data_IF_180823844748
#
_entry.id   IF_180823844748
#
_cell.length_a   1.000
_cell.length_b   1.000
_cell.length_c   1.000
_cell.angle_alpha   90.00
_cell.angle_beta   90.00
_cell.angle_gamma   90.00
#
_symmetry.space_group_name_H-M   'P 1'
#
loop_
_entity.id
_entity.type
_entity.pdbx_description
1 polymer ?
#
# COMPACT_ATOMS: atom_id res chain seq x y z
N UNK A 1 12.57 -4.71 1.87
CA UNK A 1 11.26 -5.09 1.61
C UNK A 1 10.28 -3.91 1.58
N UNK A 2 9.76 -4.02 0.52
CA UNK A 2 7.94 -3.30 0.93
C UNK A 2 6.96 -4.38 0.12
N UNK A 3 5.59 -4.45 0.48
CA UNK A 3 4.53 -4.37 0.85
C UNK A 3 3.74 -3.26 0.22
N UNK A 4 2.94 -3.67 -0.97
CA UNK A 4 2.70 -2.75 -1.32
C UNK A 4 1.15 -3.49 -1.43
N UNK A 5 0.06 -3.00 -0.73
CA UNK A 5 -1.41 -3.43 -0.21
C UNK A 5 -2.35 -2.23 -1.06
N UNK A 6 -3.42 -3.13 -2.10
CA UNK A 6 -4.44 -2.06 -2.70
C UNK A 6 -5.34 -3.20 -2.95
N UNK A 7 -6.14 -2.72 -3.58
CA UNK A 7 -7.70 -3.43 -3.92
C UNK A 7 -8.64 -2.38 -3.66
N UNK A 8 -10.08 -3.24 -3.76
CA UNK A 8 -11.24 -1.68 -3.64
C UNK A 8 -11.80 -1.68 -2.22
N UNK A 9 -12.48 -0.71 -1.92
CA UNK A 9 -12.72 0.16 -0.72
C UNK A 9 -13.14 -0.94 0.18
N UNK A 10 -13.83 -2.37 0.20
CA UNK A 10 -14.20 -2.73 1.18
C UNK A 10 -13.72 -4.51 0.95
N UNK A 11 -12.45 -3.99 0.60
CA UNK A 11 -11.33 -5.38 0.54
C UNK A 11 -10.45 -5.84 1.75
N UNK A 12 -11.20 -4.59 2.60
CA UNK A 12 -10.33 -5.57 4.18
C UNK A 12 -8.27 -4.91 4.13
N UNK A 13 -8.51 -4.19 3.22
CA UNK A 13 -6.70 -3.46 2.96
C UNK A 13 -6.08 -3.10 4.35
N UNK A 14 -7.03 -2.37 5.13
CA UNK A 14 -6.76 -1.95 6.63
C UNK A 14 -6.29 -3.08 7.62
N UNK A 15 -7.09 -4.19 7.63
CA UNK A 15 -7.25 -4.86 8.66
C UNK A 15 -6.17 -5.80 8.25
N UNK A 16 -5.94 -6.15 6.73
CA UNK A 16 -4.77 -7.42 6.37
C UNK A 16 -3.49 -6.36 6.66
N UNK A 17 -3.18 -4.82 6.09
CA UNK A 17 -1.98 -4.11 6.64
C UNK A 17 -1.43 -4.48 7.49
N UNK A 18 -2.56 -4.31 9.30
CA UNK A 18 -2.13 -4.32 10.26
C UNK A 18 -2.17 -5.36 10.53
N UNK A 19 -2.74 -6.78 10.50
CA UNK A 19 -2.16 -8.15 10.71
C UNK A 19 -0.30 -8.69 10.21
N UNK A 20 -0.33 -7.84 9.20
CA UNK A 20 0.57 -8.20 8.95
C UNK A 20 2.14 -7.60 9.50
N UNK A 21 1.42 -6.17 9.76
CA UNK A 21 2.52 -5.09 10.51
C UNK A 21 3.19 -5.88 12.40
N UNK A 22 1.71 -6.72 12.64
CA UNK A 22 1.88 -7.06 13.77
C UNK A 22 2.72 -8.41 13.65
N UNK A 23 3.00 -9.34 12.54
CA UNK A 23 3.24 -11.01 12.45
C UNK A 23 4.48 -10.23 12.44
N UNK A 24 4.73 -9.49 11.33
CA UNK A 24 5.95 -8.95 10.46
C UNK A 24 7.27 -8.35 11.77
N UNK A 25 6.16 -7.61 12.13
CA UNK A 25 6.78 -6.14 12.79
C UNK A 25 7.79 -5.02 12.16
N UNK A 26 7.32 -4.89 11.01
CA UNK A 26 6.98 -3.71 10.11
C UNK A 26 6.40 -2.69 10.04
N UNK A 27 7.04 -1.11 9.95
CA UNK A 27 6.36 -0.41 10.17
C UNK A 27 5.21 -0.15 8.92
N UNK A 28 4.20 0.68 9.09
CA UNK A 28 2.83 0.58 8.19
C UNK A 28 2.74 2.09 7.63
N UNK A 29 2.79 2.30 6.67
CA UNK A 29 2.03 3.65 5.97
C UNK A 29 1.20 3.79 5.34
N UNK A 30 -0.63 4.14 5.47
CA UNK A 30 -1.33 4.54 5.21
C UNK A 30 -1.73 5.40 4.28
N UNK A 31 -1.85 5.05 3.13
CA UNK A 31 -2.72 6.58 2.61
C UNK A 31 -3.36 7.21 2.81
N UNK A 32 -4.19 6.86 3.24
CA UNK A 32 -5.76 7.56 3.65
C UNK A 32 -4.99 8.41 4.95
N UNK A 33 -3.88 7.64 5.95
CA UNK A 33 -3.20 8.72 7.25
C UNK A 33 -2.28 9.93 6.26
N UNK A 34 -1.99 9.66 5.67
CA UNK A 34 -0.74 10.64 5.05
C UNK A 34 -2.20 11.72 3.93
N UNK A 35 -2.86 11.16 3.40
CA UNK A 35 -4.07 12.45 2.95
C UNK A 35 -4.71 13.03 3.87
N UNK A 36 -4.77 12.43 4.60
CA UNK A 36 -5.95 13.31 5.96
C UNK A 36 -4.72 14.15 6.78
N UNK A 37 -3.37 14.14 6.59
CA UNK A 37 -2.54 14.85 6.90
C UNK A 37 -2.41 16.06 6.24
N UNK A 38 -1.83 15.67 5.23
CA UNK A 38 -1.77 16.56 4.23
C UNK A 38 -2.86 17.68 4.30
N UNK A 39 -4.27 17.45 4.36
CA UNK A 39 -5.73 18.27 3.90
C UNK A 39 -5.85 18.74 5.62
N UNK A 40 -5.83 18.69 6.09
CA UNK A 40 -5.97 18.65 7.75
C UNK A 40 -5.10 19.98 8.11
N UNK A 41 -3.44 19.69 7.30
CA UNK A 41 -2.66 20.49 7.77
C UNK A 41 -2.44 21.75 6.79
N UNK A 42 -3.65 21.93 6.08
CA UNK A 42 -3.66 23.01 4.97
C UNK A 42 -2.29 23.11 3.96
N UNK A 43 -1.20 22.21 4.00
CA UNK A 43 -0.21 22.30 3.74
C UNK A 43 -0.76 21.80 2.02
N UNK A 44 -1.64 21.13 1.47
CA UNK A 44 -1.95 21.26 -0.06
C UNK A 44 -3.38 21.83 -0.29
N UNK A 45 -3.73 21.77 -1.81
CA UNK A 45 -5.09 22.31 -2.39
C UNK A 45 -6.00 20.98 -1.77
N UNK A 46 -5.95 20.00 -1.57
CA UNK A 46 -7.21 19.04 -1.75
C UNK A 46 -7.40 18.79 -0.34
N UNK A 47 -9.06 18.28 -1.17
CA UNK A 47 -10.07 18.51 0.27
C UNK A 47 -10.58 16.82 0.05
N UNK A 48 -11.69 16.72 1.20
CA UNK A 48 -12.11 15.07 1.68
C UNK A 48 -12.91 14.59 0.20
N UNK A 49 -13.71 15.66 -0.45
CA UNK A 49 -14.28 16.01 -1.81
C UNK A 49 -13.50 15.36 -3.05
N UNK A 50 -12.56 15.66 -3.26
CA UNK A 50 -11.28 16.07 -4.28
C UNK A 50 -11.35 14.08 -4.95
N UNK A 51 -11.78 14.07 -6.56
CA UNK A 51 -12.02 12.88 -7.06
C UNK A 51 -10.54 12.17 -6.65
N UNK A 52 -10.44 11.12 -6.65
CA UNK A 52 -9.88 10.03 -6.63
C UNK A 52 -8.75 9.48 -7.73
N UNK A 53 -8.59 10.34 -9.10
CA UNK A 53 -7.73 10.45 -9.93
C UNK A 53 -7.16 11.70 -9.89
N UNK A 54 -7.27 12.85 -9.12
CA UNK A 54 -7.01 14.21 -8.90
C UNK A 54 -5.96 14.12 -7.49
N UNK A 55 -6.62 13.14 -6.41
CA UNK A 55 -6.03 12.85 -5.44
C UNK A 55 -4.97 11.58 -5.67
N UNK A 56 -4.97 10.78 -6.46
CA UNK A 56 -3.76 9.82 -6.94
C UNK A 56 -2.74 10.15 -7.51
N UNK A 57 -2.91 11.52 -8.72
CA UNK A 57 -1.86 12.02 -8.72
C UNK A 57 -1.33 13.61 -7.98
N UNK A 58 -1.49 13.71 -7.10
CA UNK A 58 -1.18 14.04 -6.12
C UNK A 58 -0.55 13.36 -5.15
N UNK A 59 -1.15 12.35 -4.33
CA UNK A 59 -0.28 11.92 -3.54
C UNK A 59 0.63 10.46 -3.98
N UNK A 60 0.14 9.76 -5.10
CA UNK A 60 1.11 8.98 -5.41
C UNK A 60 2.21 8.92 -5.73
N UNK A 61 3.11 10.82 -6.14
CA UNK A 61 4.13 10.76 -6.64
C UNK A 61 4.99 10.66 -5.17
N UNK A 62 4.31 11.17 -3.70
CA UNK A 62 4.97 11.22 -2.60
C UNK A 62 4.88 9.67 -2.60
N UNK A 63 4.26 9.15 -2.13
CA UNK A 63 4.59 7.74 -1.86
C UNK A 63 5.59 6.98 -2.41
N UNK A 64 5.93 7.06 -3.91
CA UNK A 64 6.45 6.63 -4.45
C UNK A 64 8.15 6.81 -3.96
N UNK A 65 8.15 7.94 -4.04
CA UNK A 65 9.43 8.32 -3.35
C UNK A 65 9.30 7.97 -1.79
N UNK A 66 8.70 8.27 -0.99
CA UNK A 66 8.47 7.38 -0.09
C UNK A 66 9.10 5.71 0.14
N UNK A 67 8.28 4.86 -0.78
CA UNK A 67 8.93 3.59 -0.96
C UNK A 67 10.34 3.84 -1.49
N UNK A 68 10.97 4.28 -2.39
CA UNK A 68 12.12 4.40 -3.16
C UNK A 68 13.36 4.74 -1.68
N UNK A 69 12.95 5.97 -0.97
CA UNK A 69 13.95 5.63 0.01
C UNK A 69 13.71 4.90 1.08
N UNK A 70 12.74 3.60 1.43
CA UNK A 70 12.75 2.82 2.16
C UNK A 70 13.64 1.79 1.23
N UNK A 71 13.37 1.29 0.29
CA UNK A 71 14.22 0.53 -0.49
C UNK A 71 15.83 0.80 -0.80
N UNK A 72 16.29 2.04 -0.65
CA UNK A 72 17.46 2.46 -1.11
C UNK A 72 18.13 2.62 0.72
N UNK A 73 17.56 2.68 1.89
CA UNK A 73 17.92 2.59 3.20
C UNK A 73 17.63 1.12 3.73
N UNK A 74 17.59 -0.17 2.40
CA UNK A 74 17.18 -1.46 3.05
C UNK A 74 16.32 -1.82 3.80
N UNK A 75 15.44 -0.88 4.35
CA UNK A 75 14.34 -0.89 5.47
C UNK A 75 13.21 -1.42 4.92
N UNK A 76 12.42 -2.27 5.64
CA UNK A 76 10.96 -3.03 5.81
C UNK A 76 10.14 -2.04 5.42
N UNK A 77 9.11 -2.20 5.06
CA UNK A 77 7.99 -0.59 5.09
C UNK A 77 6.48 -1.68 4.30
N UNK A 78 5.17 -1.47 5.11
CA UNK A 78 3.94 -1.79 4.62
C UNK A 78 3.48 -0.77 4.06
N UNK A 79 3.08 -0.56 2.61
CA UNK A 79 2.06 0.55 2.19
C UNK A 79 0.94 -0.01 1.65
N UNK A 80 -0.24 0.78 2.35
CA UNK A 80 -2.00 0.30 1.86
C UNK A 80 -2.64 1.64 1.16
N UNK A 81 -3.31 1.21 0.92
CA UNK A 81 -4.10 2.41 -0.37
C UNK A 81 -4.35 1.94 -1.07
N UNK A 82 -5.32 2.80 -1.90
CA UNK A 82 -5.91 2.39 -3.03
C UNK A 82 -5.29 4.06 -4.35
N UNK A 83 -4.63 4.55 -3.91
CA UNK A 83 -4.08 5.92 -4.97
C UNK A 83 -2.95 5.46 -5.05
N UNK A 84 -3.21 4.68 -5.98
CA UNK A 84 -1.74 3.70 -7.05
C UNK A 84 -2.53 4.14 -8.21
N UNK A 85 -1.51 4.37 -9.13
CA UNK A 85 -2.03 4.57 -10.88
C UNK A 85 -1.76 2.99 -11.41
N UNK A 86 -2.52 2.86 -12.30
CA UNK A 86 -2.92 1.63 -13.10
C UNK A 86 -1.26 1.36 -13.79
N UNK A 87 -0.45 2.09 -13.99
CA UNK A 87 1.16 1.52 -14.66
C UNK A 87 2.16 2.35 -13.19
N UNK A 88 1.50 2.04 -12.23
CA UNK A 88 2.72 2.57 -11.27
C UNK A 88 3.91 2.17 -11.10
N UNK A 89 4.33 0.71 -11.67
CA UNK A 89 4.89 -0.22 -12.31
C UNK A 89 6.20 0.19 -13.06
N UNK A 90 6.19 1.56 -14.26
CA UNK A 90 6.65 2.21 -14.69
C UNK A 90 7.05 3.22 -14.35
N UNK A 91 7.12 3.79 -12.46
CA UNK A 91 7.62 4.29 -12.03
C UNK A 91 8.85 4.11 -11.11
N UNK A 92 9.13 2.75 -11.32
CA UNK A 92 10.50 2.54 -10.82
C UNK A 92 11.26 1.73 -11.48
N UNK A 93 12.46 1.71 -11.49
CA UNK A 93 13.49 1.24 -12.30
C UNK A 93 13.64 -0.36 -11.64
N UNK A 94 13.95 -1.75 -12.57
CA UNK A 94 14.25 -2.81 -12.26
C UNK A 94 14.74 -2.95 -10.67
N UNK A 95 15.63 -2.69 -10.36
CA UNK A 95 16.56 -2.46 -9.23
C UNK A 95 15.39 -2.20 -7.76
N UNK A 96 14.53 -1.05 -7.67
CA UNK A 96 13.53 -0.84 -6.80
C UNK A 96 12.47 -2.18 -7.00
N UNK A 97 11.95 -2.03 -8.23
CA UNK A 97 11.23 -3.47 -8.35
C UNK A 97 10.99 -4.49 -7.52
N UNK A 98 12.67 -5.00 -7.57
CA UNK A 98 13.15 -6.41 -7.38
C UNK A 98 13.03 -6.65 -5.45
N UNK A 99 12.65 -5.50 -4.93
CA UNK A 99 12.63 -5.31 -3.07
C UNK A 99 11.25 -4.95 -3.24
N UNK A 100 9.95 -4.80 -4.06
CA UNK A 100 8.54 -4.36 -3.72
C UNK A 100 7.73 -5.74 -4.30
N UNK A 101 6.50 -6.08 -3.45
CA UNK A 101 5.78 -7.06 -3.61
C UNK A 101 4.88 -6.48 -3.47
N UNK A 102 3.80 -6.81 -4.70
CA UNK A 102 2.47 -6.30 -4.90
C UNK A 102 1.29 -6.82 -4.18
N UNK A 103 0.40 -6.72 -3.50
CA UNK A 103 -0.30 -7.77 -3.08
C UNK A 103 -2.14 -6.98 -3.44
N UNK A 104 -2.83 -7.26 -4.77
CA UNK A 104 -4.18 -6.81 -4.63
C UNK A 104 -5.41 -7.29 -4.50
N UNK A 105 -5.77 -6.93 -2.84
CA UNK A 105 -6.91 -7.64 -1.99
C UNK A 105 -8.26 -7.80 -2.92
N UNK A 106 -8.95 -8.66 -2.65
CA UNK A 106 -9.77 -9.33 -3.12
C UNK A 106 -11.37 -9.96 -2.19
N UNK A 107 -10.54 -9.96 -0.92
CA UNK A 107 -11.27 -10.69 0.03
C UNK A 107 -11.85 -9.54 1.00
N UNK A 108 -13.08 -10.02 1.28
CA UNK A 108 -13.52 -9.28 2.65
C UNK A 108 -12.61 -8.76 4.15
N UNK A 109 -13.18 -7.93 4.89
CA UNK A 109 -12.32 -8.17 5.99
C UNK A 109 -13.04 -9.09 6.98
N UNK A 110 -13.78 -9.59 7.12
CA UNK A 110 -14.68 -10.97 7.47
C UNK A 110 -13.37 -12.02 7.10
N UNK A 111 -13.66 -12.26 6.15
CA UNK A 111 -13.05 -13.34 5.82
C UNK A 111 -11.42 -13.26 5.93
N UNK A 112 -10.88 -11.91 6.10
CA UNK A 112 -9.23 -11.95 6.15
C UNK A 112 -9.48 -12.20 8.10
N UNK A 113 -10.10 -11.60 8.75
CA UNK A 113 -10.16 -11.94 10.50
C UNK A 113 -10.04 -13.31 10.56
N UNK A 114 -10.90 -13.84 10.22
CA UNK A 114 -11.43 -15.89 10.18
C UNK A 114 -10.18 -16.49 9.37
N UNK A 115 -9.45 -16.02 8.44
CA UNK A 115 -8.41 -16.58 7.25
C UNK A 115 -6.84 -15.99 7.49
N UNK A 116 -6.26 -14.81 8.41
CA UNK A 116 -5.08 -14.29 7.93
C UNK A 116 -3.81 -15.03 8.01
N UNK A 117 -4.10 -16.30 8.76
CA UNK A 117 -2.36 -17.36 9.21
C UNK A 117 -2.78 -18.10 7.94
N UNK A 118 -3.83 -18.69 6.93
CA UNK A 118 -3.58 -18.98 5.74
C UNK A 118 -3.38 -18.27 4.98
N UNK A 119 -3.77 -16.87 4.66
CA UNK A 119 -3.39 -16.04 3.86
C UNK A 119 -1.67 -15.48 4.08
N UNK A 120 -1.68 -15.01 5.60
CA UNK A 120 0.21 -15.33 5.14
C UNK A 120 1.07 -16.28 4.89
N UNK A 121 0.36 -17.47 5.41
CA UNK A 121 1.73 -18.86 4.97
C UNK A 121 1.22 -18.72 3.29
N UNK A 122 0.34 -18.18 2.61
CA UNK A 122 0.90 -18.38 1.30
C UNK A 122 1.17 -16.65 0.72
N UNK A 123 0.98 -16.34 1.35
CA UNK A 123 1.23 -14.72 0.90
C UNK A 123 2.47 -14.52 -0.41
N UNK A 124 3.61 -15.52 -0.21
CA UNK A 124 4.52 -15.76 -1.29
C UNK A 124 3.76 -16.08 -2.82
N UNK A 125 2.90 -17.06 -2.72
CA UNK A 125 2.55 -18.10 -4.06
C UNK A 125 1.43 -16.87 -4.66
N UNK A 126 0.92 -16.04 -3.73
CA UNK A 126 -0.74 -14.69 -4.31
C UNK A 126 0.33 -13.86 -4.78
N UNK A 127 1.74 -13.33 -4.26
CA UNK A 127 2.43 -12.19 -5.07
C UNK A 127 3.22 -12.82 -6.43
N UNK A 128 3.35 -14.02 -6.23
CA UNK A 128 4.04 -14.30 -7.80
C UNK A 128 2.68 -14.58 -8.67
N UNK A 129 1.41 -14.77 -8.37
CA UNK A 129 0.33 -14.77 -9.29
C UNK A 129 -0.17 -13.51 -9.39
N UNK A 130 0.44 -12.81 -8.98
CA UNK A 130 0.03 -11.05 -9.33
C UNK A 130 1.05 -9.88 -10.25
N UNK A 131 2.36 -10.78 -9.87
CA UNK A 131 3.77 -10.18 -10.64
C UNK A 131 3.26 -10.59 -12.41
#
# INVERSE_FOLDING_TARGET
MVYLLSGGTHAGKTLWAQRLMEAKGWPYLSMDHLKMGLIRSGLCPLTPETPDGEMTAFLWPVVREMIKTAVENGQNLIVEGCYLPFNWREDFQPHYLAHIRALWLVFSGDYIQNHYRDILAHADDIEHRLE
#
